data_IF_522210997170
#
_entry.id   IF_522210997170
#
_cell.length_a   1.000
_cell.length_b   1.000
_cell.length_c   1.000
_cell.angle_alpha   90.00
_cell.angle_beta   90.00
_cell.angle_gamma   90.00
#
_symmetry.space_group_name_H-M   'P 1'
#
loop_
_entity.id
_entity.type
_entity.pdbx_description
1 polymer ?
#
# COMPACT_ATOMS: atom_id res chain seq x y z
N UNK A 1 -12.97 -8.41 -22.84
CA UNK A 1 -12.03 -7.12 -22.15
C UNK A 1 -11.33 -7.60 -20.88
N UNK A 2 -9.56 -7.47 -20.52
CA UNK A 2 -8.88 -7.69 -20.11
C UNK A 2 -8.95 -6.38 -19.06
N UNK A 3 -8.85 -5.96 -17.70
CA UNK A 3 -8.71 -5.06 -16.99
C UNK A 3 -7.42 -5.43 -16.09
N UNK A 4 -6.35 -3.75 -16.42
CA UNK A 4 -5.30 -4.08 -15.61
C UNK A 4 -4.89 -2.86 -15.03
N UNK A 5 -4.89 -3.23 -13.10
CA UNK A 5 -5.01 -2.25 -12.61
C UNK A 5 -3.85 -1.58 -12.31
N UNK A 6 -3.17 -0.61 -12.33
CA UNK A 6 -1.88 0.10 -11.89
C UNK A 6 -1.94 1.22 -11.23
N UNK A 7 -0.85 1.44 -10.73
CA UNK A 7 -0.83 3.29 -9.46
C UNK A 7 -0.25 4.53 -10.30
N UNK A 8 -0.25 5.30 -10.51
CA UNK A 8 0.20 6.53 -11.12
C UNK A 8 0.08 7.73 -10.73
N UNK A 9 0.55 8.77 -10.93
CA UNK A 9 0.02 10.07 -10.66
C UNK A 9 0.03 10.75 -11.62
N UNK A 10 -0.96 12.30 -11.54
CA UNK A 10 -1.41 13.25 -12.67
C UNK A 10 0.04 14.00 -12.15
N UNK A 11 0.47 14.63 -13.29
CA UNK A 11 1.31 15.75 -13.25
C UNK A 11 0.72 17.27 -13.19
N UNK A 12 1.48 18.49 -13.04
CA UNK A 12 1.35 19.64 -12.83
C UNK A 12 0.55 20.23 -14.30
N UNK A 13 0.49 19.40 -15.52
CA UNK A 13 0.40 19.52 -16.38
C UNK A 13 -0.93 18.81 -16.87
N UNK A 14 -1.96 17.90 -15.76
CA UNK A 14 -2.87 17.13 -16.12
C UNK A 14 -2.51 15.98 -17.05
N UNK A 15 -1.37 15.33 -17.44
CA UNK A 15 -0.94 14.19 -17.57
C UNK A 15 -0.83 12.98 -17.03
N UNK A 16 -1.61 11.76 -16.94
CA UNK A 16 -1.24 10.24 -16.22
C UNK A 16 0.34 9.79 -16.36
N UNK A 17 0.92 9.50 -15.55
CA UNK A 17 2.25 9.07 -15.57
C UNK A 17 1.80 8.01 -14.50
N UNK A 18 2.51 6.67 -15.11
CA UNK A 18 2.29 5.41 -14.71
C UNK A 18 3.64 5.26 -13.94
N UNK A 19 3.07 4.61 -12.52
CA UNK A 19 4.73 4.44 -11.86
C UNK A 19 5.12 2.94 -12.46
N UNK A 20 5.04 2.22 -13.56
CA UNK A 20 5.46 1.20 -14.35
C UNK A 20 4.77 1.39 -15.52
N UNK A 21 5.36 0.92 -16.64
CA UNK A 21 5.11 -0.03 -17.82
C UNK A 21 3.54 -0.45 -17.93
N UNK A 22 2.99 -0.38 -18.63
CA UNK A 22 1.70 -1.55 -18.94
C UNK A 22 2.33 -2.48 -19.67
N UNK A 23 2.20 -3.79 -19.42
CA UNK A 23 2.76 -5.23 -20.27
C UNK A 23 1.58 -5.70 -20.89
N UNK A 24 1.92 -4.78 -21.97
CA UNK A 24 0.28 -5.20 -22.99
C UNK A 24 0.90 -6.00 -24.43
N UNK A 25 0.67 -7.08 -25.25
CA UNK A 25 1.32 -7.67 -25.95
C UNK A 25 1.27 -6.86 -27.00
N UNK A 26 -0.09 -5.94 -27.25
CA UNK A 26 -0.51 -5.40 -28.13
C UNK A 26 -0.21 -4.20 -28.24
N UNK A 27 0.12 -3.35 -29.20
CA UNK A 27 -0.07 -1.80 -28.75
C UNK A 27 -1.36 -1.00 -29.94
N UNK A 28 -2.50 -1.66 -29.01
CA UNK A 28 -3.57 -1.03 -29.43
C UNK A 28 -4.13 -0.10 -28.63
N UNK A 29 -4.89 0.56 -28.83
CA UNK A 29 -5.50 1.65 -28.45
C UNK A 29 -6.84 1.35 -27.12
N UNK A 30 -6.56 1.88 -25.84
CA UNK A 30 -7.22 0.95 -24.76
C UNK A 30 -7.93 2.40 -24.24
N UNK A 31 -9.07 1.95 -23.59
CA UNK A 31 -9.91 2.71 -22.56
C UNK A 31 -9.18 2.95 -21.30
N UNK A 32 -8.97 4.20 -20.82
CA UNK A 32 -8.33 4.13 -19.12
C UNK A 32 -9.58 4.65 -18.37
N UNK A 33 -9.91 4.38 -17.18
CA UNK A 33 -10.24 4.87 -16.28
C UNK A 33 -9.23 4.92 -15.18
N UNK A 34 -9.64 6.22 -14.60
CA UNK A 34 -8.33 6.79 -13.82
C UNK A 34 -9.72 7.10 -12.18
N UNK A 35 -9.05 6.29 -11.28
CA UNK A 35 -9.69 7.14 -10.04
C UNK A 35 -9.06 7.40 -9.43
N UNK A 36 -9.42 8.82 -8.74
CA UNK A 36 -9.03 9.68 -7.74
C UNK A 36 -9.80 9.82 -6.63
N UNK A 37 -9.40 9.47 -5.17
CA UNK A 37 -9.60 9.31 -4.26
C UNK A 37 -10.12 10.45 -3.83
N UNK A 38 -11.38 10.07 -3.19
CA UNK A 38 -12.07 11.35 -2.56
C UNK A 38 -11.77 11.36 -1.36
N UNK A 39 -11.91 12.91 -0.63
CA UNK A 39 -11.08 13.26 0.79
C UNK A 39 -12.48 12.08 1.82
N UNK A 40 -13.44 11.42 1.37
CA UNK A 40 -14.19 10.88 2.05
C UNK A 40 -14.18 9.30 1.94
N UNK A 41 -12.73 9.46 0.87
CA UNK A 41 -12.25 7.58 0.85
C UNK A 41 -11.41 7.50 2.28
N UNK A 42 -10.73 8.37 2.68
CA UNK A 42 -10.08 8.31 3.64
C UNK A 42 -10.57 7.88 5.12
N UNK A 43 -11.13 6.99 5.10
CA UNK A 43 -11.35 6.37 6.66
C UNK A 43 -10.51 6.95 7.64
N UNK A 44 -10.97 7.89 8.57
CA UNK A 44 -10.32 8.06 9.62
C UNK A 44 -9.74 7.54 10.74
N UNK A 45 -10.06 6.47 10.76
CA UNK A 45 -9.46 4.99 11.80
C UNK A 45 -8.16 4.51 10.80
N UNK A 46 -8.10 4.94 9.36
CA UNK A 46 -6.89 4.19 9.01
C UNK A 46 -5.57 5.17 9.11
N UNK A 47 -4.48 4.23 9.91
CA UNK A 47 -3.36 5.18 9.70
C UNK A 47 -2.18 5.63 8.59
N UNK A 48 -1.93 7.17 8.69
CA UNK A 48 -1.26 7.47 7.40
C UNK A 48 -0.42 6.77 6.27
N UNK A 49 0.08 5.98 5.51
CA UNK A 49 1.00 5.74 5.05
C UNK A 49 2.00 5.22 5.84
N UNK A 50 2.40 6.77 5.82
CA UNK A 50 4.11 6.74 6.62
C UNK A 50 4.27 6.14 7.66
N UNK A 51 3.03 6.04 8.62
CA UNK A 51 3.40 5.47 9.83
C UNK A 51 3.63 3.43 9.72
N UNK A 52 2.09 3.09 8.85
CA UNK A 52 2.16 1.84 8.28
C UNK A 52 3.72 1.40 7.62
N UNK A 53 4.38 2.19 6.87
CA UNK A 53 5.61 2.08 6.11
C UNK A 53 6.66 1.58 7.75
N UNK A 54 6.85 2.62 8.26
CA UNK A 54 7.65 2.85 9.89
C UNK A 54 7.01 1.69 10.35
N UNK A 55 6.06 1.69 11.08
CA UNK A 55 5.94 -0.29 11.59
C UNK A 55 6.21 -1.22 11.13
N UNK A 56 6.26 -1.37 9.64
CA UNK A 56 7.09 -2.50 8.60
C UNK A 56 8.11 -2.47 8.74
N UNK A 57 9.01 -1.37 8.75
CA UNK A 57 10.43 -1.31 8.31
C UNK A 57 10.51 -1.82 9.81
N UNK A 58 9.89 -1.29 11.08
CA UNK A 58 10.71 -1.78 12.25
C UNK A 58 10.59 -3.33 12.75
N UNK A 59 9.12 -3.88 12.23
CA UNK A 59 9.16 -4.98 12.40
C UNK A 59 9.89 -6.41 11.90
N UNK A 60 10.18 -6.02 10.64
CA UNK A 60 11.49 -6.55 9.96
C UNK A 60 12.71 -6.13 10.53
N UNK A 61 12.75 -5.29 11.09
CA UNK A 61 14.32 -5.12 11.95
C UNK A 61 14.47 -6.07 12.93
N UNK A 62 13.10 -5.93 13.99
CA UNK A 62 13.13 -7.34 15.32
C UNK A 62 13.12 -8.05 14.53
N UNK A 63 12.32 -8.77 13.40
CA UNK A 63 12.70 -9.98 13.27
C UNK A 63 13.98 -10.52 12.55
N UNK A 64 14.52 -9.68 11.60
CA UNK A 64 16.34 -9.83 11.55
C UNK A 64 16.80 -10.18 12.70
N UNK A 65 16.95 -9.05 13.67
CA UNK A 65 17.87 -9.12 14.55
C UNK A 65 17.60 -10.01 16.18
N UNK A 66 16.19 -10.68 15.61
CA UNK A 66 16.27 -11.62 16.90
C UNK A 66 15.06 -11.16 17.89
N UNK A 67 14.82 -9.22 17.86
CA UNK A 67 14.25 -8.65 18.85
C UNK A 67 12.38 -9.35 19.12
N UNK A 68 12.44 -10.47 18.87
CA UNK A 68 11.05 -11.03 19.06
C UNK A 68 10.26 -11.44 19.99
N UNK A 69 9.21 -11.25 20.14
CA UNK A 69 8.80 -12.40 21.03
C UNK A 69 7.99 -13.84 20.56
N UNK A 70 8.71 -14.86 20.94
CA UNK A 70 7.49 -16.18 20.62
C UNK A 70 6.45 -16.35 20.20
N UNK A 71 5.36 -16.94 19.64
CA UNK A 71 3.98 -16.85 19.79
C UNK A 71 3.23 -17.40 21.29
N UNK A 72 4.08 -18.26 21.45
CA UNK A 72 3.40 -18.84 23.11
C UNK A 72 3.29 -17.73 24.55
N UNK A 73 4.27 -16.77 23.87
CA UNK A 73 4.66 -15.56 25.18
C UNK A 73 3.26 -14.42 24.23
N UNK A 74 3.12 -14.04 23.29
CA UNK A 74 2.12 -13.42 23.15
C UNK A 74 1.08 -12.79 23.93
N UNK A 75 0.83 -13.70 24.72
CA UNK A 75 -0.86 -13.48 25.32
C UNK A 75 -0.11 -13.20 26.54
N UNK A 76 1.02 -13.33 27.11
CA UNK A 76 1.38 -13.27 28.48
C UNK A 76 1.24 -11.91 28.78
N UNK A 77 0.75 -11.29 29.70
CA UNK A 77 0.46 -9.74 30.56
C UNK A 77 -0.71 -9.18 29.32
N UNK A 78 -1.80 -9.94 28.79
CA UNK A 78 -2.89 -9.41 28.22
C UNK A 78 -4.06 -9.44 28.36
N UNK A 79 -3.91 -10.76 29.74
CA UNK A 79 -4.80 -11.43 30.47
C UNK A 79 -5.78 -10.51 31.91
N UNK A 80 -4.59 -9.45 32.22
CA UNK A 80 -4.55 -9.18 33.36
C UNK A 80 -5.27 -7.64 33.26
N UNK A 81 -6.91 -7.40 32.88
CA UNK A 81 -7.81 -6.28 32.94
C UNK A 81 -8.99 -6.43 33.33
#
# INVERSE_FOLDING_TARGET
MKAIETTGKIDDRGQLLLDRPLDIANYNRVRIIVLVPEETDINPDDDPIETVIEGIQQGFHEAITGQTLPLSQLWEGIDDN
#
